data_IF_262621158202
#
_entry.id   IF_262621158202
#
_cell.length_a   1.000
_cell.length_b   1.000
_cell.length_c   1.000
_cell.angle_alpha   90.00
_cell.angle_beta   90.00
_cell.angle_gamma   90.00
#
_symmetry.space_group_name_H-M   'P 1'
#
loop_
_entity.id
_entity.type
_entity.pdbx_description
1 polymer ?
#
# COMPACT_ATOMS: atom_id res chain seq x y z
N UNK A 1 3.34 -10.87 -10.58
CA UNK A 1 3.03 -9.51 -11.14
C UNK A 1 2.16 -8.76 -9.71
N UNK A 2 2.72 -7.64 -9.46
CA UNK A 2 2.13 -6.30 -8.64
C UNK A 2 2.11 -5.11 -9.10
N UNK A 3 1.17 -4.97 -10.51
CA UNK A 3 1.44 -3.39 -10.98
C UNK A 3 0.68 -2.46 -9.35
N UNK A 4 1.74 -1.16 -8.80
CA UNK A 4 0.77 -0.65 -8.39
C UNK A 4 0.75 0.71 -9.23
N UNK A 5 0.01 0.82 -9.27
CA UNK A 5 0.12 2.49 -10.62
C UNK A 5 -0.31 3.62 -9.29
N UNK A 6 0.59 4.75 -9.34
CA UNK A 6 0.80 5.70 -8.40
C UNK A 6 -0.77 6.87 -9.42
N UNK A 7 -1.86 6.28 -8.53
CA UNK A 7 -3.22 7.45 -8.55
C UNK A 7 -3.63 7.17 -7.32
N UNK A 8 -3.41 9.12 -6.80
CA UNK A 8 -3.76 9.50 -4.95
C UNK A 8 -4.90 8.21 -4.65
N UNK A 9 -4.01 7.38 -3.68
CA UNK A 9 -5.12 6.40 -3.30
C UNK A 9 -5.10 7.01 -1.99
N UNK A 10 -7.32 7.16 -2.34
CA UNK A 10 -8.12 7.27 -1.03
C UNK A 10 -7.91 6.50 -0.38
N UNK A 11 -7.55 6.74 1.22
CA UNK A 11 -7.41 6.24 2.26
C UNK A 11 -8.02 4.79 2.29
N UNK A 12 -9.46 4.76 1.96
CA UNK A 12 -10.29 3.44 2.09
C UNK A 12 -9.75 2.28 1.15
N UNK A 13 -8.92 2.85 -0.19
CA UNK A 13 -8.37 1.79 -1.07
C UNK A 13 -7.08 1.24 -0.51
N UNK A 14 -5.91 2.30 0.82
CA UNK A 14 -4.97 1.91 1.25
C UNK A 14 -5.14 0.78 2.42
N UNK A 15 -6.36 0.78 2.95
CA UNK A 15 -6.52 -0.19 3.85
C UNK A 15 -7.22 -1.30 3.39
N UNK A 16 -7.93 -1.44 2.60
CA UNK A 16 -8.41 -2.24 1.97
C UNK A 16 -7.38 -3.35 1.16
N UNK A 17 -6.24 -2.79 0.56
CA UNK A 17 -4.92 -3.28 -0.25
C UNK A 17 -4.23 -4.08 1.40
N UNK A 18 -3.98 -2.97 1.96
CA UNK A 18 -3.22 -4.20 3.70
C UNK A 18 -3.78 -4.83 4.33
N UNK A 19 -5.40 -4.95 4.36
CA UNK A 19 -6.29 -5.65 5.07
C UNK A 19 -6.07 -7.46 4.17
N UNK A 20 -5.75 -7.23 3.01
CA UNK A 20 -5.30 -8.33 1.65
C UNK A 20 -4.14 -8.38 1.94
N UNK A 21 -3.08 -8.00 2.77
CA UNK A 21 -2.00 -8.28 2.80
C UNK A 21 -0.65 -7.84 1.28
N UNK A 22 -1.90 -6.70 0.94
CA UNK A 22 -0.40 -5.98 0.17
C UNK A 22 -0.03 -4.85 0.66
N UNK A 23 1.43 -4.63 -0.08
CA UNK A 23 2.14 -3.29 0.34
C UNK A 23 1.54 -2.44 -0.35
N UNK A 24 1.64 -1.26 0.51
CA UNK A 24 0.89 0.22 -0.39
C UNK A 24 1.83 0.72 0.00
N UNK A 25 2.17 1.69 -1.50
CA UNK A 25 3.26 2.70 -1.60
C UNK A 25 2.30 4.24 -1.78
N UNK A 26 3.02 5.11 -1.00
CA UNK A 26 2.38 6.22 -1.51
C UNK A 26 2.96 7.06 -1.51
N UNK A 27 3.34 8.16 -2.81
CA UNK A 27 4.10 8.89 -3.10
C UNK A 27 3.12 10.20 -2.37
N UNK A 28 3.67 11.02 -1.20
CA UNK A 28 3.68 12.10 -1.07
C UNK A 28 4.47 13.73 -1.78
N UNK A 29 4.11 13.83 -2.57
CA UNK A 29 5.09 15.10 -3.44
C UNK A 29 6.24 14.77 -4.03
N UNK A 30 7.26 13.97 -2.66
CA UNK A 30 8.90 14.40 -3.02
C UNK A 30 9.01 12.82 -2.53
N UNK A 31 8.57 12.00 -2.02
CA UNK A 31 8.84 10.95 -1.76
C UNK A 31 7.95 10.24 -1.32
N UNK A 32 8.34 8.56 -1.96
CA UNK A 32 7.39 7.31 -1.65
C UNK A 32 7.96 6.92 0.03
N UNK A 33 6.58 6.28 0.73
CA UNK A 33 6.71 5.82 1.81
C UNK A 33 5.86 4.62 1.58
N UNK A 34 6.12 3.50 2.73
CA UNK A 34 5.59 2.72 2.82
C UNK A 34 4.51 2.72 3.83
N UNK A 35 2.90 2.64 3.94
CA UNK A 35 2.18 2.96 4.67
C UNK A 35 1.71 1.56 5.79
N UNK A 36 2.46 0.64 5.51
CA UNK A 36 2.20 -0.83 6.18
C UNK A 36 2.43 -0.58 7.71
N UNK A 37 1.33 -1.22 8.69
CA UNK A 37 2.17 -1.30 9.80
C UNK A 37 2.83 -1.93 10.30
N UNK A 38 3.58 -1.66 11.63
CA UNK A 38 4.43 -2.80 11.76
C UNK A 38 4.25 -4.62 12.24
N UNK A 39 2.58 -4.40 12.56
CA UNK A 39 1.92 -5.97 12.10
C UNK A 39 1.21 -6.28 11.02
N UNK A 40 1.58 -5.95 9.75
CA UNK A 40 1.31 -6.13 8.74
C UNK A 40 1.71 -7.29 8.33
N UNK A 41 0.56 -8.23 7.95
CA UNK A 41 0.85 -9.93 7.58
C UNK A 41 0.79 -10.12 5.95
N UNK A 42 2.21 -10.04 5.11
CA UNK A 42 2.21 -9.89 3.34
C UNK A 42 1.57 -11.12 3.45
N UNK A 43 0.73 -11.41 2.29
CA UNK A 43 0.18 -12.09 1.66
C UNK A 43 1.35 -12.77 0.70
N UNK A 44 1.73 -14.36 0.85
CA UNK A 44 2.57 -15.12 0.20
C UNK A 44 2.45 -15.59 -0.62
N UNK A 45 2.84 -15.47 -1.96
CA UNK A 45 2.48 -16.01 -3.11
C UNK A 45 3.58 -17.15 -3.69
#
# INVERSE_FOLDING_TARGET
>A
MGAVAGMVVTENVAEYAMARGLYVLCQNGDRIEVRNPGGFNPAVW
#
